data_IF_667507434219
#
_entry.id   IF_667507434219
#
_cell.length_a   1.000
_cell.length_b   1.000
_cell.length_c   1.000
_cell.angle_alpha   90.00
_cell.angle_beta   90.00
_cell.angle_gamma   90.00
#
_symmetry.space_group_name_H-M   'P 1'
#
loop_
_entity.id
_entity.type
_entity.pdbx_description
1 polymer ?
#
# COMPACT_ATOMS: atom_id res chain seq x y z
N UNK A 1 -24.96 -13.62 11.23
CA UNK A 1 -23.97 -12.92 10.64
C UNK A 1 -22.30 -13.84 11.42
N UNK A 2 -21.64 -14.69 11.08
CA UNK A 2 -20.23 -15.10 11.53
C UNK A 2 -19.30 -14.23 11.10
N UNK A 3 -18.18 -14.03 11.91
CA UNK A 3 -17.17 -12.77 12.01
C UNK A 3 -16.56 -12.90 10.52
N UNK A 4 -16.42 -13.53 9.95
CA UNK A 4 -16.14 -13.98 8.65
C UNK A 4 -16.45 -12.82 7.35
N UNK A 5 -18.04 -12.91 7.62
CA UNK A 5 -18.35 -12.38 6.67
C UNK A 5 -18.45 -11.32 6.79
N UNK A 6 -17.67 -10.36 7.54
CA UNK A 6 -17.62 -9.25 7.88
C UNK A 6 -16.08 -8.23 7.84
N UNK A 7 -15.33 -9.44 7.01
CA UNK A 7 -14.41 -8.63 6.83
C UNK A 7 -14.21 -8.69 5.18
N UNK A 8 -12.93 -7.77 4.80
CA UNK A 8 -12.73 -7.63 3.10
C UNK A 8 -11.80 -8.37 3.06
N UNK A 9 -11.74 -8.88 1.56
CA UNK A 9 -10.92 -9.51 0.69
C UNK A 9 -9.72 -9.08 0.88
N UNK A 10 -8.88 -9.47 0.99
CA UNK A 10 -7.70 -8.28 0.65
C UNK A 10 -7.01 -8.64 -0.26
N UNK A 11 -7.11 -10.09 -0.36
CA UNK A 11 -6.18 -10.06 -2.01
C UNK A 11 -7.11 -9.13 -3.28
N UNK A 12 -8.68 -9.48 -3.21
CA UNK A 12 -9.38 -8.75 -4.75
C UNK A 12 -9.26 -7.39 -4.47
N UNK A 13 -9.33 -6.86 -2.75
CA UNK A 13 -9.14 -5.30 -2.62
C UNK A 13 -7.96 -5.02 -3.38
N UNK A 14 -6.81 -5.56 -3.22
CA UNK A 14 -5.07 -4.94 -3.53
C UNK A 14 -4.93 -4.78 -4.87
N UNK A 15 -6.05 -6.14 -5.20
CA UNK A 15 -5.71 -6.23 -7.06
C UNK A 15 -6.04 -5.90 -7.56
N UNK A 16 -7.29 -4.73 -7.02
CA UNK A 16 -8.55 -3.47 -7.87
C UNK A 16 -7.99 -2.28 -7.79
N UNK A 17 -7.14 -1.90 -6.38
CA UNK A 17 -6.06 -0.64 -6.47
C UNK A 17 -5.93 -0.12 -7.44
N UNK A 18 -5.92 0.96 -7.49
CA UNK A 18 -4.89 1.81 -9.06
C UNK A 18 -4.93 0.88 -10.07
N UNK A 19 -6.63 0.56 -10.63
CA UNK A 19 -6.71 -0.33 -12.02
C UNK A 19 -5.99 -1.70 -11.86
N UNK A 20 -5.42 -2.38 -10.57
CA UNK A 20 -4.35 -3.48 -10.80
C UNK A 20 -3.21 -3.18 -10.92
N UNK A 21 -2.58 -1.78 -10.83
CA UNK A 21 -1.48 -1.21 -10.40
C UNK A 21 -0.65 -1.35 -9.53
N UNK A 22 -1.28 -0.89 -8.11
CA UNK A 22 -1.07 -0.99 -6.92
C UNK A 22 0.15 -2.59 -6.83
N UNK A 23 -0.60 -3.65 -6.69
CA UNK A 23 0.06 -4.84 -6.30
C UNK A 23 1.74 -5.19 -7.40
N UNK A 24 1.51 -4.43 -8.18
CA UNK A 24 2.99 -4.05 -9.25
C UNK A 24 3.66 -3.47 -8.86
N UNK A 25 3.17 -1.96 -8.73
CA UNK A 25 4.12 -1.12 -7.75
C UNK A 25 4.65 -1.87 -6.25
N UNK A 26 3.84 -2.76 -5.44
CA UNK A 26 4.13 -3.15 -4.22
C UNK A 26 5.19 -4.01 -4.50
N UNK A 27 5.12 -4.72 -5.19
CA UNK A 27 6.18 -6.12 -5.61
C UNK A 27 7.47 -5.47 -6.13
N UNK A 28 7.38 -4.76 -6.92
CA UNK A 28 8.53 -3.52 -7.21
C UNK A 28 9.40 -2.84 -5.76
N UNK A 29 8.36 -2.03 -5.33
CA UNK A 29 9.17 -2.05 -4.18
C UNK A 29 9.63 -2.74 -3.04
N UNK A 30 9.03 -3.67 -3.08
CA UNK A 30 9.57 -4.46 -2.09
C UNK A 30 10.66 -5.41 -2.33
N UNK A 31 10.54 -5.53 -3.96
CA UNK A 31 12.06 -5.95 -4.36
C UNK A 31 13.62 -4.91 -4.10
N UNK A 32 13.18 -3.93 -4.42
CA UNK A 32 13.94 -2.77 -4.62
C UNK A 32 14.67 -2.90 -3.39
N UNK A 33 13.85 -2.07 -2.42
CA UNK A 33 13.96 -2.37 -0.61
C UNK A 33 14.81 -2.80 -0.43
N UNK A 34 14.57 -4.33 -0.52
CA UNK A 34 15.29 -5.72 -0.25
C UNK A 34 16.87 -5.71 -0.70
N UNK A 35 16.63 -5.36 -2.25
CA UNK A 35 18.13 -4.93 -2.72
C UNK A 35 18.71 -4.33 -2.12
N UNK A 36 18.40 -3.22 -2.05
CA UNK A 36 18.97 -2.26 -1.63
C UNK A 36 19.42 -2.39 -0.41
N UNK A 37 18.75 -2.87 1.16
CA UNK A 37 19.31 -3.14 2.33
C UNK A 37 20.24 -4.27 2.50
N UNK A 38 20.24 -5.74 1.06
CA UNK A 38 21.26 -6.54 1.04
C UNK A 38 22.83 -6.32 0.32
N UNK A 39 22.63 -5.03 -0.40
CA UNK A 39 23.41 -4.71 -1.10
C UNK A 39 24.55 -3.94 -0.59
N UNK A 40 23.78 -2.68 0.28
CA UNK A 40 23.93 -1.24 0.50
C UNK A 40 24.07 -1.18 1.99
N UNK A 41 23.65 -2.54 3.05
CA UNK A 41 23.65 -2.55 4.33
C UNK A 41 22.78 -1.48 4.94
N UNK A 42 22.41 -1.29 6.50
CA UNK A 42 21.51 0.08 6.85
C UNK A 42 20.10 -0.62 6.14
N UNK A 43 19.12 0.35 7.05
CA UNK A 43 17.56 -0.36 7.17
C UNK A 43 16.61 0.48 6.10
N UNK A 44 16.36 -0.49 5.41
CA UNK A 44 14.79 -0.38 4.34
C UNK A 44 13.45 -0.05 5.15
N UNK A 45 12.72 1.07 4.28
CA UNK A 45 11.23 1.11 4.87
C UNK A 45 10.50 0.72 3.66
N UNK A 46 8.74 0.26 3.76
CA UNK A 46 7.82 0.44 2.57
C UNK A 46 6.93 0.96 3.91
N UNK A 47 5.98 1.84 3.35
CA UNK A 47 4.90 2.22 3.97
C UNK A 47 3.36 2.22 3.15
N UNK A 48 2.39 1.95 3.55
CA UNK A 48 1.39 1.89 2.43
C UNK A 48 0.46 2.53 3.40
N UNK A 49 0.17 3.84 3.31
CA UNK A 49 -1.13 4.45 3.77
C UNK A 49 -2.49 4.38 3.03
N UNK A 50 -3.54 4.26 3.94
CA UNK A 50 -4.84 4.29 3.54
C UNK A 50 -5.55 5.22 4.57
N UNK A 51 -6.31 6.41 3.29
CA UNK A 51 -6.85 7.94 3.94
C UNK A 51 -8.21 7.36 3.52
N UNK A 52 -9.42 7.22 4.46
CA UNK A 52 -10.68 6.90 4.12
C UNK A 52 -11.56 8.00 4.57
N UNK A 53 -12.56 8.56 3.43
CA UNK A 53 -13.42 9.83 3.48
C UNK A 53 -14.81 8.68 3.35
N UNK A 54 -16.08 9.75 3.76
CA UNK A 54 -17.07 9.74 3.01
C UNK A 54 -17.02 10.00 1.48
N UNK A 55 -18.10 9.59 1.28
CA UNK A 55 -17.80 9.95 -0.56
C UNK A 55 -18.63 10.56 -0.88
N UNK A 56 -20.34 10.74 0.29
CA UNK A 56 -20.98 11.57 0.61
C UNK A 56 -21.09 12.52 2.00
N UNK A 57 -21.61 13.47 2.35
CA UNK A 57 -21.74 13.89 3.94
C UNK A 57 -23.19 12.91 3.75
N UNK A 58 -24.04 12.88 3.39
CA UNK A 58 -25.61 11.73 3.08
C UNK A 58 -25.42 10.76 4.66
N UNK A 59 -25.76 10.21 5.15
CA UNK A 59 -25.62 9.36 6.22
C UNK A 59 -26.40 8.05 5.60
N UNK A 60 -27.48 8.01 4.07
CA UNK A 60 -27.77 7.34 3.37
C UNK A 60 -26.66 6.24 2.69
N UNK A 61 -25.96 6.83 2.52
CA UNK A 61 -24.24 6.73 1.19
C UNK A 61 -23.76 5.70 2.29
N UNK A 62 -23.57 4.51 1.57
CA UNK A 62 -22.63 4.10 2.89
C UNK A 62 -21.59 3.51 2.29
N UNK A 63 -21.08 4.22 1.35
CA UNK A 63 -19.77 3.94 0.65
C UNK A 63 -18.76 4.85 0.96
N UNK A 64 -17.72 4.47 0.95
CA UNK A 64 -16.51 5.06 1.23
C UNK A 64 -15.81 5.32 0.33
N UNK A 65 -14.82 6.83 0.24
CA UNK A 65 -13.75 6.67 -0.58
C UNK A 65 -12.16 6.07 0.36
N UNK A 66 -11.30 5.57 -0.56
CA UNK A 66 -10.23 5.25 0.01
C UNK A 66 -9.28 6.10 -0.80
N UNK A 67 -8.37 6.82 -0.39
CA UNK A 67 -7.01 7.44 -1.44
C UNK A 67 -5.71 6.47 -0.65
N UNK A 68 -5.12 6.02 -1.43
CA UNK A 68 -3.60 5.37 -1.04
C UNK A 68 -2.79 5.79 -1.46
N UNK A 69 -1.42 5.93 -0.81
CA UNK A 69 -0.08 6.30 -0.83
C UNK A 69 0.66 5.28 -0.59
N UNK A 70 1.78 4.77 -1.70
CA UNK A 70 2.93 4.27 -1.32
C UNK A 70 4.34 4.86 -1.12
N UNK A 71 4.61 5.01 0.27
CA UNK A 71 6.30 5.25 0.24
C UNK A 71 7.57 3.92 0.67
N UNK A 72 8.28 4.97 -0.03
CA UNK A 72 9.63 3.58 0.21
C UNK A 72 10.69 4.38 0.71
N UNK A 73 11.92 3.96 1.26
CA UNK A 73 13.19 4.05 1.19
C UNK A 73 13.70 3.51 1.04
N UNK A 74 14.96 3.06 0.42
CA UNK A 74 16.17 2.15 0.31
C UNK A 74 17.61 2.58 0.29
N UNK A 75 18.66 1.72 1.09
CA UNK A 75 19.67 2.59 0.99
C UNK A 75 20.55 2.29 -0.23
N UNK A 76 20.67 2.89 -0.78
CA UNK A 76 21.66 3.09 -1.94
C UNK A 76 23.50 3.69 -2.01
N UNK A 77 24.63 2.82 -2.71
CA UNK A 77 25.99 3.28 -2.25
C UNK A 77 26.16 4.62 -2.57
N UNK A 78 25.10 5.44 -2.34
CA UNK A 78 25.73 7.02 -2.38
C UNK A 78 24.53 7.90 -1.13
N UNK A 79 23.66 7.11 -1.00
CA UNK A 79 22.50 7.48 0.76
C UNK A 79 21.64 6.86 0.75
N UNK A 80 20.86 7.33 0.61
CA UNK A 80 19.38 6.91 0.69
C UNK A 80 18.17 7.57 -0.66
N UNK A 81 17.47 6.50 -1.14
CA UNK A 81 16.87 6.97 -2.19
C UNK A 81 15.42 7.23 -1.01
N UNK A 82 14.81 7.98 -1.17
CA UNK A 82 13.42 7.76 -0.53
C UNK A 82 12.14 8.52 -1.73
#
# INVERSE_FOLDING_TARGET
MSQEDRKTNVPDFLSELDAGVFENKVSAVLNDVALGVLNNGGKGKVTIELDFARLSNSMEEKRVEITHKLKFSAPTPRGKTD
#
